data_IF_092050635729
#
_entry.id   IF_092050635729
#
_cell.length_a   1.000
_cell.length_b   1.000
_cell.length_c   1.000
_cell.angle_alpha   90.00
_cell.angle_beta   90.00
_cell.angle_gamma   90.00
#
_symmetry.space_group_name_H-M   'P 1'
#
loop_
_entity.id
_entity.type
_entity.pdbx_description
1 polymer ?
#
# COMPACT_ATOMS: atom_id res chain seq x y z
N UNK A 1 19.80 19.07 -26.91
CA UNK A 1 19.13 19.50 -25.82
C UNK A 1 19.37 19.15 -24.42
N UNK A 2 19.27 20.04 -23.64
CA UNK A 2 20.23 19.66 -22.24
C UNK A 2 19.57 19.09 -21.65
N UNK A 3 19.91 18.08 -20.61
CA UNK A 3 19.00 17.25 -19.73
C UNK A 3 18.94 18.87 -18.56
N UNK A 4 17.67 19.11 -18.43
CA UNK A 4 17.40 19.83 -16.82
C UNK A 4 17.66 19.07 -15.78
N UNK A 5 18.63 19.00 -15.36
CA UNK A 5 18.96 18.54 -14.02
C UNK A 5 18.52 19.16 -13.21
N UNK A 6 17.55 18.97 -12.29
CA UNK A 6 16.81 19.54 -10.81
C UNK A 6 17.91 18.74 -9.99
N UNK A 7 18.76 19.84 -9.09
CA UNK A 7 19.39 19.93 -8.03
C UNK A 7 18.48 19.17 -6.92
N UNK A 8 19.16 17.72 -6.35
CA UNK A 8 18.35 17.10 -5.49
C UNK A 8 18.86 18.01 -3.64
N UNK A 9 17.74 18.09 -2.86
CA UNK A 9 18.47 19.08 -1.62
C UNK A 9 19.18 17.89 -0.95
N UNK A 10 20.22 18.02 -0.26
CA UNK A 10 21.09 17.60 1.05
C UNK A 10 20.63 17.35 2.02
N UNK A 11 19.05 18.07 2.50
CA UNK A 11 18.52 17.39 3.59
C UNK A 11 17.87 17.08 3.83
N UNK A 12 17.53 15.29 3.23
CA UNK A 12 16.84 14.57 3.63
C UNK A 12 17.18 13.34 3.97
N UNK A 13 16.40 13.02 5.19
CA UNK A 13 16.78 11.86 5.64
C UNK A 13 16.75 10.66 5.24
N UNK A 14 17.64 9.83 5.13
CA UNK A 14 17.56 8.47 4.29
C UNK A 14 16.23 8.16 4.45
N UNK A 15 15.57 7.48 3.73
CA UNK A 15 13.90 7.33 4.05
C UNK A 15 13.58 6.22 4.65
N UNK A 16 12.68 6.17 5.82
CA UNK A 16 12.39 5.05 6.47
C UNK A 16 11.78 4.11 5.95
N UNK A 17 11.80 3.15 6.48
CA UNK A 17 11.84 1.40 6.79
C UNK A 17 10.51 1.23 5.43
N UNK A 18 9.38 1.85 5.69
CA UNK A 18 8.27 1.62 5.34
C UNK A 18 7.84 2.36 3.99
N UNK A 19 8.58 3.60 3.80
CA UNK A 19 8.85 4.58 2.63
C UNK A 19 9.45 3.86 1.46
N UNK A 20 10.47 2.58 1.66
CA UNK A 20 10.87 1.74 0.93
C UNK A 20 10.52 0.56 0.51
N UNK A 21 9.67 0.41 1.32
CA UNK A 21 8.48 -1.15 0.43
C UNK A 21 7.13 0.19 -0.09
N UNK A 22 7.05 1.12 0.02
CA UNK A 22 6.06 1.42 -0.62
C UNK A 22 6.78 1.72 -2.60
N UNK A 23 8.17 2.40 -2.07
CA UNK A 23 8.66 2.71 -3.37
C UNK A 23 8.87 0.80 -4.09
N UNK A 24 9.16 -0.02 -3.65
CA UNK A 24 9.85 -1.73 -3.94
C UNK A 24 8.33 -1.57 -4.75
N UNK A 25 6.88 -1.28 -4.26
CA UNK A 25 5.36 -1.74 -4.63
C UNK A 25 5.29 -0.99 -5.86
N UNK A 26 5.73 0.68 -5.48
CA UNK A 26 5.57 1.16 -7.02
C UNK A 26 6.67 0.82 -8.10
N UNK A 27 7.72 0.09 -7.95
CA UNK A 27 8.84 -0.32 -8.76
C UNK A 27 8.19 -1.78 -9.28
N UNK A 28 7.19 -2.75 -8.39
CA UNK A 28 6.90 -3.69 -9.15
C UNK A 28 5.26 -3.65 -9.56
N UNK A 29 4.63 -2.50 -9.68
CA UNK A 29 3.47 -2.15 -10.37
C UNK A 29 3.49 -1.89 -12.32
N UNK A 30 2.84 -2.65 -11.97
CA UNK A 30 2.23 -3.47 -13.51
C UNK A 30 1.66 -2.95 -14.79
N UNK A 31 0.37 -1.85 -14.40
CA UNK A 31 -0.73 -1.30 -15.31
C UNK A 31 -0.52 0.17 -16.07
N UNK A 32 1.19 0.02 -16.19
CA UNK A 32 1.74 0.82 -16.99
C UNK A 32 1.16 0.73 -18.40
N UNK A 33 0.65 1.81 -19.04
CA UNK A 33 -0.14 1.72 -20.31
C UNK A 33 0.51 2.22 -21.38
N UNK A 34 2.40 2.50 -21.20
CA UNK A 34 3.16 2.56 -22.42
C UNK A 34 3.68 1.34 -22.71
N UNK A 35 3.94 0.27 -22.00
CA UNK A 35 3.97 -1.22 -22.68
C UNK A 35 3.07 -1.89 -23.23
N UNK A 36 2.34 -1.20 -24.19
CA UNK A 36 1.42 -2.38 -25.20
C UNK A 36 2.59 -3.27 -25.42
N UNK A 37 2.91 -4.06 -24.94
CA UNK A 37 3.12 -5.71 -25.41
C UNK A 37 2.23 -5.97 -26.83
N UNK A 38 2.48 -5.43 -27.22
CA UNK A 38 1.92 -6.16 -28.84
C UNK A 38 1.22 -7.68 -28.90
N UNK A 39 2.35 -8.65 -27.88
CA UNK A 39 1.73 -9.87 -27.76
C UNK A 39 1.16 -10.19 -26.55
N UNK A 40 -0.36 -10.31 -25.98
CA UNK A 40 -0.24 -11.08 -25.21
C UNK A 40 -1.59 -11.44 -24.89
N UNK A 41 -2.56 -12.65 -25.68
CA UNK A 41 -3.98 -12.72 -25.96
C UNK A 41 -4.48 -13.38 -24.23
N UNK A 42 -4.22 -12.48 -23.49
CA UNK A 42 -4.78 -12.89 -21.92
C UNK A 42 -5.63 -11.83 -21.87
N UNK A 43 -6.95 -12.42 -22.18
CA UNK A 43 -8.29 -11.69 -21.34
C UNK A 43 -8.07 -11.64 -19.72
N UNK A 44 -7.62 -11.14 -19.25
CA UNK A 44 -7.71 -10.92 -17.34
C UNK A 44 -7.27 -9.44 -17.44
N UNK A 45 -8.38 -9.24 -16.13
CA UNK A 45 -7.81 -7.94 -15.62
C UNK A 45 -6.44 -7.88 -15.02
N UNK A 46 -5.35 -6.86 -15.48
CA UNK A 46 -4.23 -6.84 -15.21
C UNK A 46 -4.48 -6.86 -13.47
N UNK A 47 -3.60 -7.60 -12.37
CA UNK A 47 -3.60 -7.22 -11.04
C UNK A 47 -2.52 -6.16 -10.94
N UNK A 48 -2.72 -5.24 -10.09
CA UNK A 48 -1.65 -3.72 -10.53
C UNK A 48 -0.76 -3.82 -9.60
N UNK A 49 -0.53 -5.06 -8.75
CA UNK A 49 0.74 -5.16 -7.66
C UNK A 49 0.78 -7.10 -7.83
N UNK A 50 2.11 -7.49 -7.72
CA UNK A 50 2.19 -8.71 -7.96
C UNK A 50 1.91 -9.21 -6.23
N UNK A 51 1.60 -10.46 -6.16
CA UNK A 51 1.25 -11.35 -4.90
C UNK A 51 2.81 -11.32 -3.96
N UNK A 52 3.50 -10.91 -4.04
CA UNK A 52 4.74 -10.92 -3.36
C UNK A 52 5.15 -9.49 -2.68
N UNK A 53 4.79 -8.76 -3.21
CA UNK A 53 4.54 -7.27 -3.53
C UNK A 53 3.42 -7.24 -2.41
N UNK A 54 1.95 -7.18 -2.64
CA UNK A 54 1.26 -7.22 -1.74
C UNK A 54 1.02 -7.50 -0.16
N UNK A 55 1.96 -9.45 -0.27
CA UNK A 55 2.14 -9.84 1.03
C UNK A 55 3.18 -9.31 2.00
N UNK A 56 4.35 -8.43 1.32
CA UNK A 56 5.27 -7.43 1.26
C UNK A 56 4.74 -5.98 2.53
N UNK A 57 3.71 -5.73 1.94
CA UNK A 57 2.45 -4.48 2.05
C UNK A 57 1.97 -5.11 3.44
N UNK A 58 1.32 -6.36 3.29
CA UNK A 58 0.91 -6.63 4.34
C UNK A 58 1.53 -7.01 5.93
N UNK A 59 2.42 -7.32 5.56
CA UNK A 59 3.67 -7.60 6.58
C UNK A 59 4.16 -6.33 7.17
N UNK A 60 4.05 -5.60 6.28
CA UNK A 60 4.81 -3.78 6.62
C UNK A 60 3.37 -3.41 7.22
N UNK A 61 2.13 -4.01 7.28
CA UNK A 61 1.09 -3.03 7.68
C UNK A 61 0.46 -1.98 6.53
N UNK A 62 0.70 -2.11 5.21
CA UNK A 62 0.65 -0.71 4.31
C UNK A 62 -0.50 -1.29 3.54
N UNK A 63 -1.79 -2.40 3.64
CA UNK A 63 -2.09 -2.72 2.94
C UNK A 63 -3.48 -1.74 2.18
N UNK A 64 -3.61 -0.93 3.43
CA UNK A 64 -4.42 0.51 2.77
C UNK A 64 -3.79 1.13 2.05
N UNK A 65 -2.47 1.21 1.98
CA UNK A 65 -1.86 1.80 0.68
C UNK A 65 -2.23 1.52 -0.58
N UNK A 66 -2.47 -0.09 -0.73
CA UNK A 66 -2.31 -0.58 -2.06
C UNK A 66 -3.12 0.55 -3.56
N UNK A 67 -4.41 0.73 -2.86
CA UNK A 67 -5.68 1.54 -4.12
C UNK A 67 -4.81 3.00 -3.95
N UNK A 68 -4.56 3.69 -3.08
CA UNK A 68 -4.20 4.84 -3.30
C UNK A 68 -2.41 4.93 -4.09
N UNK A 69 -2.08 3.90 -3.83
CA UNK A 69 -0.94 4.19 -4.36
C UNK A 69 -0.90 3.63 -5.74
N UNK A 70 -1.83 2.81 -6.23
CA UNK A 70 -2.18 2.27 -7.55
C UNK A 70 -2.73 3.87 -8.24
N UNK A 71 -4.00 4.54 -7.49
CA UNK A 71 -4.39 5.33 -8.26
C UNK A 71 -2.75 6.92 -8.77
N UNK A 72 -2.05 7.05 -7.96
CA UNK A 72 -0.83 7.46 -7.82
C UNK A 72 -0.30 7.50 -9.02
N UNK A 73 0.47 6.07 -8.98
CA UNK A 73 1.18 5.36 -10.27
C UNK A 73 0.53 5.64 -11.59
N UNK A 74 -0.92 5.95 -11.59
CA UNK A 74 -1.54 5.78 -12.77
C UNK A 74 -1.76 7.32 -13.28
N UNK A 75 -1.94 8.29 -12.50
CA UNK A 75 -1.38 9.84 -12.76
C UNK A 75 -0.31 9.95 -13.17
N UNK A 76 0.91 9.05 -12.53
CA UNK A 76 2.65 9.67 -13.04
C UNK A 76 2.78 8.91 -14.73
N UNK A 77 1.76 7.51 -14.81
CA UNK A 77 1.90 7.32 -16.06
C UNK A 77 1.21 7.61 -17.14
N UNK A 78 -0.10 8.55 -17.01
CA UNK A 78 -0.87 9.26 -17.63
C UNK A 78 -0.37 10.29 -17.92
N UNK A 79 0.77 11.17 -17.63
CA UNK A 79 1.35 12.45 -17.64
C UNK A 79 2.87 12.56 -17.89
N UNK A 80 3.33 11.37 -17.29
CA UNK A 80 5.02 11.52 -17.69
C UNK A 80 5.46 10.75 -19.55
N UNK A 81 5.89 12.18 -20.07
CA UNK A 81 6.33 11.60 -20.97
C UNK A 81 7.07 10.58 -21.24
N UNK A 82 8.03 10.80 -20.24
CA UNK A 82 9.06 9.24 -20.06
C UNK A 82 8.96 8.83 -18.74
N UNK A 83 8.73 7.32 -18.81
CA UNK A 83 8.85 6.56 -17.49
C UNK A 83 9.91 7.02 -16.51
N UNK A 84 9.59 7.25 -15.30
CA UNK A 84 10.23 7.35 -14.21
C UNK A 84 11.01 6.27 -14.02
N UNK A 85 12.71 6.92 -13.39
CA UNK A 85 13.63 5.46 -13.49
C UNK A 85 13.76 5.07 -11.78
N UNK A 86 13.08 4.25 -11.60
CA UNK A 86 12.61 3.98 -10.29
C UNK A 86 13.93 2.82 -9.90
N UNK A 87 14.23 2.10 -10.86
CA UNK A 87 14.89 1.16 -10.95
C UNK A 87 14.34 -0.24 -10.51
N UNK A 88 15.11 -1.59 -10.27
CA UNK A 88 14.62 -2.56 -9.92
C UNK A 88 14.07 -2.81 -8.08
N UNK A 89 12.89 -3.40 -7.84
CA UNK A 89 12.68 -3.86 -6.49
C UNK A 89 13.59 -4.15 -5.60
N UNK A 90 13.83 -3.77 -4.84
CA UNK A 90 15.11 -4.25 -3.94
C UNK A 90 16.36 -3.48 -4.06
N UNK A 91 16.28 -3.02 -4.99
CA UNK A 91 17.12 -2.12 -5.05
C UNK A 91 17.27 -0.27 -3.90
N UNK A 92 18.76 -0.40 -3.60
CA UNK A 92 18.82 1.52 -3.03
C UNK A 92 18.43 2.76 -4.01
N UNK A 93 17.51 3.08 -4.11
CA UNK A 93 17.03 4.13 -4.75
C UNK A 93 18.43 5.25 -4.76
N UNK A 94 19.09 4.93 -5.63
CA UNK A 94 20.31 5.56 -6.25
C UNK A 94 19.57 6.95 -6.98
N UNK A 95 18.83 6.40 -8.04
CA UNK A 95 18.74 7.22 -9.34
C UNK A 95 17.39 8.41 -8.52
N UNK A 96 17.90 9.86 -9.31
CA UNK A 96 17.29 10.86 -9.09
C UNK A 96 15.78 10.74 -8.93
N UNK A 97 14.95 9.95 -9.96
CA UNK A 97 14.01 9.61 -9.98
C UNK A 97 13.24 8.86 -8.66
N UNK A 98 13.79 7.66 -8.71
CA UNK A 98 13.62 6.87 -7.29
C UNK A 98 13.66 7.40 -5.58
N UNK A 99 14.96 8.28 -5.87
CA UNK A 99 14.88 9.31 -4.31
C UNK A 99 14.16 10.25 -4.40
N UNK A 100 13.55 10.64 -5.31
CA UNK A 100 12.23 11.46 -5.13
C UNK A 100 10.95 10.97 -4.79
N UNK A 101 11.05 9.97 -5.34
CA UNK A 101 9.93 9.15 -5.08
C UNK A 101 9.84 8.61 -4.13
N UNK A 102 11.31 8.40 -2.98
CA UNK A 102 11.38 7.79 -1.80
C UNK A 102 10.90 8.90 -1.15
N UNK A 103 11.40 10.13 -1.10
CA UNK A 103 11.47 11.04 -0.47
C UNK A 103 9.90 11.44 -0.42
N UNK A 104 9.30 11.98 -1.42
CA UNK A 104 7.66 12.02 -1.41
C UNK A 104 6.73 11.14 -0.61
N UNK A 105 6.91 9.84 -0.53
CA UNK A 105 6.58 8.60 -0.14
C UNK A 105 6.48 8.29 1.47
N UNK A 106 7.88 8.84 1.79
CA UNK A 106 8.62 9.19 3.25
C UNK A 106 7.55 10.51 4.16
N UNK A 107 7.51 11.74 3.44
CA UNK A 107 6.65 13.10 3.80
C UNK A 107 4.96 11.99 3.79
N UNK A 108 4.73 11.50 2.81
CA UNK A 108 2.77 11.03 2.62
C UNK A 108 2.83 10.17 3.84
N UNK A 109 3.89 9.22 4.41
CA UNK A 109 3.67 8.34 5.79
C UNK A 109 4.04 9.34 7.23
N UNK A 110 4.49 10.72 6.92
CA UNK A 110 4.31 11.43 7.77
C UNK A 110 3.59 11.81 8.22
N UNK A 111 2.23 12.15 7.50
CA UNK A 111 1.27 12.63 7.30
C UNK A 111 1.27 14.13 6.39
N UNK A 112 2.71 13.99 6.04
CA UNK A 112 2.74 15.31 5.47
C UNK A 112 2.96 15.18 3.34
N UNK A 113 2.73 16.66 3.59
CA UNK A 113 2.86 17.16 1.63
C UNK A 113 3.43 17.67 1.64
N UNK A 114 4.97 17.59 1.26
CA UNK A 114 5.57 18.54 0.84
C UNK A 114 5.60 19.05 -0.71
N UNK A 115 4.76 19.87 -0.36
CA UNK A 115 4.59 21.10 -1.74
C UNK A 115 6.13 20.91 -2.52
N UNK A 116 7.16 21.39 -2.17
CA UNK A 116 8.49 21.60 -3.33
C UNK A 116 8.22 19.82 -3.70
N UNK A 117 8.39 18.70 -2.97
CA UNK A 117 8.27 17.47 -3.41
C UNK A 117 7.08 17.08 -4.54
N UNK A 118 5.93 17.58 -4.35
CA UNK A 118 5.26 17.64 -5.60
C UNK A 118 5.53 18.69 -6.53
N UNK A 119 6.11 19.53 -6.57
CA UNK A 119 6.09 20.28 -7.70
C UNK A 119 7.54 20.18 -8.34
N UNK A 120 8.66 19.54 -7.44
CA UNK A 120 9.79 18.73 -8.36
C UNK A 120 9.06 17.39 -9.07
N UNK A 121 8.23 16.72 -8.42
CA UNK A 121 7.66 15.63 -9.05
C UNK A 121 6.44 15.91 -10.34
N UNK A 122 5.89 16.75 -10.39
CA UNK A 122 4.96 17.46 -11.45
C UNK A 122 6.06 18.07 -12.29
N UNK A 123 6.47 18.77 -12.28
CA UNK A 123 8.07 18.99 -13.09
C UNK A 123 8.83 17.96 -13.39
N UNK A 124 8.83 16.93 -13.07
CA UNK A 124 9.11 15.96 -14.06
C UNK A 124 8.51 14.96 -14.69
N UNK A 125 7.02 14.76 -14.41
CA UNK A 125 5.86 14.14 -15.20
C UNK A 125 5.01 15.42 -16.00
N UNK A 126 4.76 16.18 -15.88
CA UNK A 126 3.96 16.93 -16.40
C UNK A 126 3.54 18.75 -15.34
N UNK A 127 3.60 19.79 -15.03
CA UNK A 127 3.09 20.80 -14.09
C UNK A 127 1.27 20.71 -14.49
N UNK A 128 0.88 20.14 -15.36
CA UNK A 128 -0.61 20.09 -15.16
C UNK A 128 -1.05 18.86 -14.26
N UNK A 129 -0.43 18.25 -13.75
CA UNK A 129 0.05 16.63 -13.16
C UNK A 129 -0.32 17.34 -11.84
N UNK A 130 -0.26 18.62 -11.10
CA UNK A 130 0.40 19.31 -10.00
C UNK A 130 -1.21 18.65 -9.19
N UNK A 131 -1.83 19.08 -9.37
CA UNK A 131 -3.00 19.35 -8.73
C UNK A 131 -3.39 17.38 -8.34
N UNK A 132 -3.42 16.36 -9.31
CA UNK A 132 -4.03 15.07 -9.05
C UNK A 132 -3.14 14.21 -8.36
N UNK A 133 -1.44 14.61 -8.64
CA UNK A 133 -0.46 14.14 -7.59
C UNK A 133 -0.64 14.71 -6.04
N UNK A 134 -0.83 15.62 -6.14
CA UNK A 134 -1.45 16.35 -4.69
C UNK A 134 -2.54 15.54 -4.22
N UNK A 135 -3.89 15.15 -4.95
CA UNK A 135 -4.67 14.90 -4.11
C UNK A 135 -4.52 13.05 -4.30
N UNK A 136 -4.14 12.55 -4.99
CA UNK A 136 -2.84 11.40 -4.38
C UNK A 136 -2.65 10.82 -3.46
N UNK A 137 -1.44 11.66 -3.22
CA UNK A 137 -1.10 11.90 -2.12
C UNK A 137 -1.43 11.97 -0.75
N UNK A 138 -2.29 12.92 -0.77
CA UNK A 138 -3.45 13.42 -0.21
C UNK A 138 -4.16 11.92 0.73
N UNK A 139 -4.86 11.18 -0.50
CA UNK A 139 -5.06 9.97 -0.50
C UNK A 139 -4.23 8.95 0.67
N UNK A 140 -3.18 9.02 -0.12
CA UNK A 140 -2.25 7.95 0.28
C UNK A 140 -1.99 8.29 1.86
N UNK A 141 -1.62 9.50 2.29
CA UNK A 141 -1.29 9.56 3.88
C UNK A 141 -2.45 9.32 4.70
N UNK A 142 -3.73 9.86 4.18
CA UNK A 142 -4.81 9.61 4.94
C UNK A 142 -5.22 8.10 4.69
N UNK A 143 -4.87 7.34 4.05
CA UNK A 143 -5.17 5.91 3.97
C UNK A 143 -4.66 4.82 4.70
N UNK A 144 -2.87 5.83 5.02
CA UNK A 144 -1.92 5.49 6.06
C UNK A 144 -2.31 6.16 7.55
N UNK A 145 -3.17 6.86 7.64
CA UNK A 145 -3.05 7.10 8.81
C UNK A 145 -3.80 5.70 9.66
N UNK A 146 -3.75 5.66 10.77
CA UNK A 146 -4.00 4.40 11.95
C UNK A 146 -5.65 4.80 11.49
N UNK A 147 -6.36 3.95 11.00
CA UNK A 147 -8.08 4.04 11.41
C UNK A 147 -8.65 3.12 12.85
N UNK A 148 -7.76 3.98 13.76
CA UNK A 148 -8.04 3.37 14.84
C UNK A 148 -9.11 4.61 15.34
N UNK A 149 -10.37 4.89 15.24
CA UNK A 149 -11.15 5.24 16.04
C UNK A 149 -11.11 3.82 17.36
N UNK A 150 -10.60 4.46 18.46
CA UNK A 150 -10.41 3.45 19.75
C UNK A 150 -11.53 3.80 19.94
N UNK A 151 -12.85 2.39 19.48
CA UNK A 151 -13.78 2.12 20.07
C UNK A 151 -13.16 2.06 21.66
N UNK A 152 -13.67 2.99 22.43
CA UNK A 152 -13.33 2.22 24.05
C UNK A 152 -14.20 1.11 23.78
N UNK A 153 -13.39 0.08 24.37
CA UNK A 153 -13.80 -1.32 24.50
C UNK A 153 -14.23 -1.12 25.46
N UNK A 154 -15.85 -0.91 25.90
CA UNK A 154 -16.44 -0.83 27.29
C UNK A 154 -16.14 -2.22 28.30
N UNK A 155 -14.87 -2.10 29.01
CA UNK A 155 -14.53 -2.67 30.08
C UNK A 155 -15.90 -3.13 30.75
N UNK A 156 -17.09 -2.99 30.24
CA UNK A 156 -18.58 -3.56 30.77
C UNK A 156 -18.46 -4.77 30.34
N UNK A 157 -17.72 -5.81 30.44
CA UNK A 157 -17.99 -7.27 30.27
C UNK A 157 -17.11 -8.24 31.22
N UNK A 158 -16.94 -7.51 32.80
CA UNK A 158 -16.82 -8.17 33.46
C UNK A 158 -17.86 -8.85 33.87
N UNK A 159 -17.81 -9.95 33.31
CA UNK A 159 -19.18 -10.94 33.76
C UNK A 159 -18.70 -12.45 32.60
N UNK A 160 -17.74 -12.82 33.34
CA UNK A 160 -18.25 -14.27 32.46
C UNK A 160 -19.57 -14.94 33.21
N UNK A 161 -20.57 -15.34 32.07
CA UNK A 161 -21.53 -16.15 32.46
C UNK A 161 -21.33 -16.79 33.01
N UNK A 162 -22.26 -17.19 34.62
CA UNK A 162 -22.08 -18.53 35.27
C UNK A 162 -21.96 -19.35 34.39
N UNK A 163 -20.83 -20.39 34.63
CA UNK A 163 -21.29 -21.92 33.74
C UNK A 163 -22.59 -22.47 34.51
N UNK A 164 -24.01 -22.40 33.60
CA UNK A 164 -24.77 -22.82 33.75
C UNK A 164 -23.90 -24.66 34.24
N UNK A 165 -23.82 -25.08 35.50
CA UNK A 165 -23.55 -26.54 35.46
C UNK A 165 -24.76 -27.28 34.70
N UNK A 166 -24.33 -27.58 33.55
CA UNK A 166 -24.24 -28.71 32.57
C UNK A 166 -25.14 -29.98 33.59
N UNK A 167 -26.16 -29.63 34.60
CA UNK A 167 -26.28 -31.17 34.91
C UNK A 167 -26.21 -32.00 34.23
N UNK A 168 -25.07 -33.13 35.05
CA UNK A 168 -25.25 -34.43 34.40
C UNK A 168 -25.92 -34.79 33.91
N UNK A 169 -26.97 -35.34 32.92
CA UNK A 169 -27.80 -35.88 32.58
C UNK A 169 -27.21 -37.33 32.54
N UNK A 170 -27.89 -38.33 33.17
CA UNK A 170 -27.21 -39.51 33.30
C UNK A 170 -27.30 -40.24 31.84
N UNK A 171 -26.18 -40.43 31.50
CA UNK A 171 -25.61 -41.12 30.50
C UNK A 171 -26.40 -42.60 30.05
N UNK A 172 -27.83 -43.22 29.73
CA UNK A 172 -28.27 -44.21 29.51
C UNK A 172 -27.21 -45.13 29.12
N UNK A 173 -27.26 -46.20 29.64
CA UNK A 173 -26.10 -47.65 30.00
C UNK A 173 -26.78 -48.33 28.36
N UNK A 174 -25.29 -48.69 27.36
CA UNK A 174 -26.05 -49.42 26.71
C UNK A 174 -26.31 -50.58 26.20
N UNK A 175 -26.35 -51.27 27.53
CA UNK A 175 -26.81 -52.30 27.63
C UNK A 175 -27.86 -53.30 28.21
N UNK A 176 -28.99 -52.61 27.81
CA UNK A 176 -30.52 -52.68 27.46
C UNK A 176 -31.13 -53.01 26.17
N UNK A 177 -30.64 -53.17 24.76
CA UNK A 177 -31.06 -53.48 23.54
C UNK A 177 -31.49 -55.20 23.58
N UNK A 178 -31.14 -55.98 24.22
CA UNK A 178 -31.24 -57.19 23.82
C UNK A 178 -32.23 -58.06 25.08
N UNK A 179 -33.77 -57.78 24.73
CA UNK A 179 -34.79 -58.42 25.63
C UNK A 179 -35.97 -57.98 25.34
N UNK A 180 -37.09 -58.58 24.16
CA UNK A 180 -37.84 -58.31 23.85
C UNK A 180 -37.49 -57.90 22.39
N UNK A 181 -38.20 -58.19 21.50
CA UNK A 181 -38.93 -59.70 21.28
C UNK A 181 -38.56 -60.60 20.03
#
# INVERSE_FOLDING_TARGET
>A
MDPTIVAFPRQGGEPGRHALVLLDAARAWRRCPVHDDVISDAPGPVVPFPDVTVRRMGAAGLLNALAPLDGMMLVIAAHADEPLDLGRPGEPPREPDARLMAWVLDAALAGEISEDAVDRLALRIDIGARALLRAALRRLAGAMQPRVERGVWPLSATRCPPDHDLDAAPVPDPVSLLAAE
#
